data_IF_587604940520
#
_entry.id   IF_587604940520
#
_cell.length_a   1.000
_cell.length_b   1.000
_cell.length_c   1.000
_cell.angle_alpha   90.00
_cell.angle_beta   90.00
_cell.angle_gamma   90.00
#
_symmetry.space_group_name_H-M   'P 1'
#
loop_
_entity.id
_entity.type
_entity.pdbx_description
1 polymer ?
#
# COMPACT_ATOMS: atom_id res chain seq x y z
N UNK A 1 1.33 11.46 -1.45
CA UNK A 1 1.37 10.03 -1.11
C UNK A 1 0.91 9.69 0.51
N UNK A 2 1.16 10.87 1.45
CA UNK A 2 0.47 10.84 2.28
C UNK A 2 -1.20 10.54 2.58
N UNK A 3 -1.55 11.43 2.07
CA UNK A 3 -3.13 11.74 2.28
C UNK A 3 -3.75 10.05 2.07
N UNK A 4 -2.91 9.49 0.71
CA UNK A 4 -3.93 8.10 -0.03
C UNK A 4 -3.44 7.36 1.44
N UNK A 5 -2.56 6.99 2.25
CA UNK A 5 -2.35 5.93 3.29
C UNK A 5 -3.75 6.42 4.25
N UNK A 6 -4.81 6.90 4.01
CA UNK A 6 -6.15 7.32 4.93
C UNK A 6 -6.79 5.85 3.85
N UNK A 7 -6.08 5.21 2.86
CA UNK A 7 -6.92 4.08 1.98
C UNK A 7 -6.24 3.00 2.67
N UNK A 8 -5.13 3.04 3.72
CA UNK A 8 -4.21 1.29 3.77
C UNK A 8 -5.02 1.02 4.71
N UNK A 9 -5.38 -0.60 5.14
CA UNK A 9 -5.72 -1.40 5.76
C UNK A 9 -5.10 -1.15 7.35
N UNK A 10 -6.38 -1.27 8.11
CA UNK A 10 -5.50 -0.72 9.11
C UNK A 10 -4.74 0.78 9.64
N UNK A 11 -4.21 1.38 8.58
CA UNK A 11 -3.52 2.68 8.82
C UNK A 11 -2.06 2.43 8.78
N UNK A 12 -2.02 1.26 8.32
CA UNK A 12 -0.42 0.51 7.71
C UNK A 12 -0.18 0.08 6.07
N UNK A 13 0.81 1.12 5.92
CA UNK A 13 1.35 0.38 4.82
C UNK A 13 2.71 0.13 4.55
N UNK A 14 3.58 -0.42 3.71
CA UNK A 14 4.51 -0.55 3.32
C UNK A 14 4.91 0.00 1.80
N UNK A 15 5.95 -0.18 0.87
CA UNK A 15 6.36 0.55 -0.17
C UNK A 15 5.52 0.25 -1.11
N UNK A 16 4.93 -0.91 -1.59
CA UNK A 16 4.50 -1.60 -2.28
C UNK A 16 3.01 -1.19 -2.13
N UNK A 17 2.19 -1.30 -0.61
CA UNK A 17 0.74 -0.66 -0.50
C UNK A 17 0.87 0.92 -1.32
N UNK A 18 1.86 1.76 -0.56
CA UNK A 18 1.89 2.77 -0.95
C UNK A 18 2.07 3.53 -2.18
N UNK A 19 3.06 2.59 -2.70
CA UNK A 19 3.18 2.46 -4.78
C UNK A 19 2.07 1.95 -5.53
N UNK A 20 1.08 1.16 -4.90
CA UNK A 20 -0.22 1.06 -5.58
C UNK A 20 -1.30 2.19 -5.42
N UNK A 21 -1.10 1.98 -3.83
CA UNK A 21 -2.47 3.99 -4.16
C UNK A 21 -1.95 5.03 -4.63
N UNK A 22 -0.77 5.29 -4.80
CA UNK A 22 -0.16 6.64 -5.09
C UNK A 22 0.08 6.35 -6.89
N UNK A 23 0.00 5.19 -7.80
CA UNK A 23 0.61 4.80 -9.23
C UNK A 23 1.80 5.32 -9.83
N UNK A 24 2.58 5.00 -8.56
CA UNK A 24 3.99 5.67 -8.72
C UNK A 24 5.03 4.09 -8.42
N UNK A 25 6.56 3.95 -8.75
CA UNK A 25 7.18 3.31 -8.75
C UNK A 25 7.39 3.04 -6.95
N UNK A 26 7.67 1.94 -6.96
CA UNK A 26 8.07 1.50 -5.01
C UNK A 26 9.23 2.06 -4.43
N UNK A 27 10.40 2.29 -5.48
CA UNK A 27 11.39 2.95 -4.79
C UNK A 27 11.18 4.83 -4.37
N UNK A 28 9.98 5.03 -5.53
CA UNK A 28 9.77 6.59 -5.35
C UNK A 28 8.70 6.53 -3.76
N UNK A 29 7.76 5.44 -3.92
CA UNK A 29 7.02 5.52 -2.60
C UNK A 29 7.96 5.03 -1.53
N UNK A 30 8.98 4.51 -1.27
CA UNK A 30 9.72 3.79 -0.17
C UNK A 30 9.84 5.18 0.05
N UNK A 31 11.14 6.37 -1.05
CA UNK A 31 11.72 7.06 -0.23
C UNK A 31 10.63 8.40 0.29
N UNK A 32 9.99 8.62 -0.70
CA UNK A 32 8.83 9.29 0.08
C UNK A 32 8.39 9.03 1.46
N UNK A 33 7.53 7.68 1.98
CA UNK A 33 7.43 6.97 3.35
C UNK A 33 8.61 7.56 4.63
N UNK A 34 9.84 7.44 3.73
CA UNK A 34 11.10 7.26 4.85
C UNK A 34 11.29 9.36 4.99
N UNK A 35 10.81 9.61 3.99
CA UNK A 35 10.76 11.11 3.82
C UNK A 35 9.74 11.81 5.22
N UNK A 36 8.73 11.50 5.39
CA UNK A 36 7.69 11.08 6.11
C UNK A 36 7.98 10.85 7.76
N UNK A 37 8.65 9.44 7.58
CA UNK A 37 8.74 9.38 9.20
C UNK A 37 9.87 10.24 9.64
N UNK A 38 10.88 10.80 8.83
CA UNK A 38 11.76 12.21 9.24
C UNK A 38 11.45 13.13 9.64
N UNK A 39 10.07 13.89 9.05
CA UNK A 39 9.48 14.53 9.42
C UNK A 39 8.26 14.33 10.83
N UNK A 40 7.97 13.39 11.16
CA UNK A 40 7.58 13.07 12.18
C UNK A 40 5.82 12.47 11.81
N UNK A 41 5.73 12.30 10.60
CA UNK A 41 4.31 11.99 9.87
C UNK A 41 3.52 10.53 9.68
N UNK A 42 5.10 9.71 10.30
CA UNK A 42 4.54 8.22 10.08
C UNK A 42 5.30 7.92 10.98
N UNK A 43 5.02 6.93 11.75
CA UNK A 43 5.80 5.68 12.79
C UNK A 43 6.26 4.27 11.37
N UNK A 44 7.22 4.29 11.87
CA UNK A 44 7.87 3.00 11.53
C UNK A 44 7.80 1.72 12.76
N UNK A 45 7.26 0.93 12.15
CA UNK A 45 6.36 -0.56 13.07
C UNK A 45 7.27 -1.83 12.55
N UNK A 46 8.00 -2.33 13.88
CA UNK A 46 8.47 -3.58 13.79
C UNK A 46 9.80 -3.77 12.98
N UNK A 47 10.32 -4.69 12.54
CA UNK A 47 11.42 -5.04 11.89
C UNK A 47 11.46 -5.18 9.94
N UNK A 48 10.05 -5.37 9.99
CA UNK A 48 9.38 -5.45 8.26
C UNK A 48 9.29 -3.94 8.41
N UNK A 49 9.54 -3.49 6.87
CA UNK A 49 9.60 -2.12 6.80
C UNK A 49 8.13 -1.75 6.47
N UNK A 50 7.60 -1.63 7.74
CA UNK A 50 5.84 -1.37 7.38
C UNK A 50 5.81 0.23 8.37
N UNK A 51 4.93 1.14 7.37
CA UNK A 51 4.66 2.33 8.36
C UNK A 51 3.09 2.56 8.69
N UNK A 52 3.37 3.54 10.05
CA UNK A 52 1.96 3.82 10.48
C UNK A 52 1.40 4.86 10.37
N UNK A 53 0.23 4.75 10.04
CA UNK A 53 -0.36 6.29 10.32
C UNK A 53 -0.58 6.60 11.87
N UNK A 54 -0.34 7.83 12.17
CA UNK A 54 -0.40 7.90 13.80
C UNK A 54 -1.91 8.10 13.61
N UNK A 55 -2.77 7.55 14.81
CA UNK A 55 -3.86 7.72 15.17
C UNK A 55 -4.35 9.48 15.11
N UNK A 56 -3.68 10.57 15.29
CA UNK A 56 -4.35 11.46 15.09
C UNK A 56 -4.16 12.23 13.98
N UNK A 57 -3.58 11.86 12.93
CA UNK A 57 -3.51 12.13 11.31
C UNK A 57 -4.64 11.32 10.91
N UNK A 58 -4.85 10.02 11.36
CA UNK A 58 -5.83 8.88 10.59
C UNK A 58 -7.36 9.85 9.66
N UNK A 59 -8.00 10.79 10.73
CA UNK A 59 -9.23 12.29 10.55
C UNK A 59 -8.77 12.60 9.60
N UNK A 60 -7.75 13.70 9.88
CA UNK A 60 -7.05 14.85 9.19
C UNK A 60 -6.82 14.46 7.47
N UNK A 61 -6.04 13.19 7.67
CA UNK A 61 -6.06 12.61 6.04
C UNK A 61 -7.10 12.17 5.14
N UNK A 62 -7.48 11.56 5.58
CA UNK A 62 -9.66 11.27 5.51
C UNK A 62 -9.66 12.70 4.73
N UNK A 63 -10.57 13.62 5.62
CA UNK A 63 -10.47 14.92 4.84
C UNK A 63 -9.85 15.49 4.15
N UNK A 64 -8.58 15.37 4.04
CA UNK A 64 -7.64 16.09 3.04
C UNK A 64 -7.93 14.89 1.80
N UNK A 65 -7.94 13.81 1.62
CA UNK A 65 -8.37 12.83 0.55
C UNK A 65 -9.62 13.26 -0.21
N UNK A 66 -10.93 13.60 0.84
CA UNK A 66 -12.29 13.99 0.24
C UNK A 66 -12.09 15.31 -0.08
N UNK A 67 -11.85 16.17 0.63
CA UNK A 67 -11.38 17.28 -0.26
C UNK A 67 -10.49 17.87 -1.81
N UNK A 68 -9.55 16.92 -1.78
CA UNK A 68 -8.46 16.99 -3.06
C UNK A 68 -8.82 15.75 -3.82
N UNK A 69 -9.27 14.80 -3.78
CA UNK A 69 -9.11 13.75 -4.54
C UNK A 69 -10.44 13.77 -5.14
N UNK A 70 -10.60 13.55 -6.98
CA UNK A 70 -11.93 13.41 -7.51
C UNK A 70 -12.49 11.46 -6.78
N UNK A 71 -14.16 11.35 -6.82
CA UNK A 71 -14.36 10.11 -6.41
C UNK A 71 -13.87 8.91 -7.14
N UNK A 72 -13.81 9.32 -8.37
CA UNK A 72 -12.98 8.40 -9.25
C UNK A 72 -11.78 8.03 -8.96
N UNK A 73 -10.89 8.93 -8.91
CA UNK A 73 -9.29 8.83 -8.31
C UNK A 73 -8.94 8.16 -7.54
N UNK A 74 -9.67 8.39 -6.29
CA UNK A 74 -10.09 7.25 -4.81
C UNK A 74 -10.08 5.92 -5.30
N UNK A 75 -11.34 5.96 -6.22
CA UNK A 75 -11.63 4.50 -6.69
C UNK A 75 -10.98 3.49 -7.49
N UNK A 76 -9.79 4.34 -8.43
CA UNK A 76 -8.95 4.18 -9.43
C UNK A 76 -7.55 3.47 -8.23
N UNK A 77 -7.53 4.39 -7.31
CA UNK A 77 -6.33 3.91 -5.89
C UNK A 77 -6.70 2.71 -5.32
N UNK A 78 -7.95 2.54 -4.87
CA UNK A 78 -8.24 1.10 -4.17
C UNK A 78 -8.25 0.09 -5.37
N UNK A 79 -8.76 0.39 -6.46
CA UNK A 79 -9.07 -1.09 -7.86
C UNK A 79 -7.02 -0.97 -7.58
N UNK A 80 -6.01 -0.72 -7.87
CA UNK A 80 -4.83 -0.67 -8.09
C UNK A 80 -4.39 -1.84 -6.64
N UNK A 81 -5.01 -0.88 -5.61
CA UNK A 81 -4.06 -1.55 -4.24
C UNK A 81 -4.84 -3.22 -4.06
N UNK A 82 -6.14 -3.08 -4.18
CA UNK A 82 -6.62 -4.21 -4.53
C UNK A 82 -6.25 -5.38 -5.54
N UNK A 83 -6.01 -5.09 -6.53
CA UNK A 83 -5.31 -5.85 -7.75
C UNK A 83 -3.85 -6.16 -7.12
N UNK A 84 -3.12 -5.89 -6.82
CA UNK A 84 -1.50 -6.21 -5.85
C UNK A 84 -2.24 -7.07 -5.30
N UNK A 85 -2.55 -6.57 -3.84
CA UNK A 85 -3.24 -7.69 -3.31
C UNK A 85 -4.12 -9.06 -3.24
N UNK A 86 -4.49 -9.28 -4.45
CA UNK A 86 -5.05 -10.41 -4.99
C UNK A 86 -3.83 -11.21 -6.14
N UNK A 87 -3.05 -10.35 -6.76
CA UNK A 87 -2.03 -10.86 -7.05
C UNK A 87 -1.43 -11.93 -6.17
N UNK A 88 -0.98 -10.88 -4.96
CA UNK A 88 -0.04 -11.70 -3.95
C UNK A 88 -0.32 -12.51 -3.80
N UNK A 89 -1.86 -12.62 -3.09
CA UNK A 89 -2.95 -13.90 -2.73
C UNK A 89 -2.49 -14.65 -3.48
N UNK A 90 -2.74 -14.60 -5.08
CA UNK A 90 -2.71 -16.06 -6.29
C UNK A 90 -0.85 -16.48 -6.17
N UNK A 91 -0.02 -15.83 -5.82
CA UNK A 91 1.26 -16.13 -5.71
C UNK A 91 1.52 -16.70 -4.70
N UNK A 92 0.84 -16.49 -3.10
CA UNK A 92 1.03 -17.16 -2.42
C UNK A 92 0.40 -18.50 -2.44
N UNK A 93 -1.12 -18.66 -3.04
CA UNK A 93 -1.56 -20.27 -3.19
C UNK A 93 -0.38 -20.61 -4.33
N UNK A 94 0.21 -20.22 -5.50
CA UNK A 94 1.01 -20.84 -6.71
C UNK A 94 2.08 -21.30 -5.84
N UNK A 95 2.67 -20.65 -4.77
CA UNK A 95 3.82 -21.52 -3.97
C UNK A 95 3.62 -22.85 -3.44
N UNK A 96 2.16 -22.60 -2.40
CA UNK A 96 1.72 -24.31 -2.05
C UNK A 96 1.10 -24.57 -2.93
N UNK A 97 0.67 -24.16 -4.12
CA UNK A 97 0.10 -25.68 -4.60
C UNK A 97 0.96 -26.89 -5.12
N UNK A 98 0.95 -28.82 -5.63
CA UNK A 98 1.98 -29.38 -5.91
C UNK A 98 2.82 -29.02 -6.75
N UNK A 99 4.18 -29.59 -6.60
CA UNK A 99 4.93 -29.51 -7.91
C UNK A 99 4.49 -29.73 -9.34
N UNK A 100 4.94 -28.98 -9.74
CA UNK A 100 4.33 -29.28 -11.87
C UNK A 100 2.67 -28.79 -12.04
N UNK A 101 2.11 -28.43 -11.05
CA UNK A 101 0.64 -27.81 -11.50
C UNK A 101 0.83 -26.31 -12.23
N UNK A 102 -0.16 -26.54 -12.73
CA UNK A 102 0.02 -25.03 -13.81
C UNK A 102 0.43 -24.03 -13.22
N UNK A 103 -0.41 -23.61 -11.74
CA UNK A 103 -0.40 -22.53 -10.71
C UNK A 103 1.09 -22.22 -10.95
N UNK A 104 2.02 -22.99 -10.28
CA UNK A 104 3.45 -23.50 -9.76
C UNK A 104 4.29 -22.92 -11.02
N UNK A 105 3.97 -23.41 -12.14
CA UNK A 105 4.90 -23.08 -13.68
C UNK A 105 4.44 -21.64 -14.24
N UNK A 106 3.54 -21.10 -13.34
CA UNK A 106 3.48 -19.92 -14.26
C UNK A 106 4.30 -18.41 -13.31
N UNK A 107 4.83 -19.17 -11.76
CA UNK A 107 5.47 -18.43 -10.87
C UNK A 107 7.45 -18.30 -11.33
N UNK A 108 7.46 -18.90 -12.17
CA UNK A 108 8.80 -19.54 -12.43
C UNK A 108 8.78 -18.44 -14.61
#
# INVERSE_FOLDING_TARGET
ILRLLALAPGGLADAHTASALAGCSVSAARTTLDDFVTLGLLGREGAEDQYEVPGCLAGLLRALLEDRDRPAEIQLARARMLERTVRLLQSCRAVTDPEGSPSRRKLA
#
